data_IF_713804804903
#
_entry.id   IF_713804804903
#
_cell.length_a   1.000
_cell.length_b   1.000
_cell.length_c   1.000
_cell.angle_alpha   90.00
_cell.angle_beta   90.00
_cell.angle_gamma   90.00
#
_symmetry.space_group_name_H-M   'P 1'
#
loop_
_entity.id
_entity.type
_entity.pdbx_description
1 polymer ?
#
# COMPACT_ATOMS: atom_id res chain seq x y z
N UNK A 1 13.51 19.34 -10.26
CA UNK A 1 13.10 18.08 -10.73
C UNK A 1 13.07 16.83 -9.86
N UNK A 2 11.22 17.10 -9.28
CA UNK A 2 11.18 15.91 -8.05
C UNK A 2 11.62 14.08 -8.45
N UNK A 3 12.64 13.94 -8.44
CA UNK A 3 12.59 12.36 -8.26
C UNK A 3 11.80 12.43 -6.79
N UNK A 4 11.08 11.02 -6.68
CA UNK A 4 10.86 10.19 -5.59
C UNK A 4 11.64 8.97 -5.37
N UNK A 5 12.41 8.72 -4.40
CA UNK A 5 13.07 7.48 -3.64
C UNK A 5 11.87 6.59 -2.93
N UNK A 6 11.54 5.51 -3.62
CA UNK A 6 10.53 4.44 -2.81
C UNK A 6 10.98 3.60 -2.25
N UNK A 7 10.78 3.00 -1.31
CA UNK A 7 11.27 1.47 -0.68
C UNK A 7 10.25 0.83 -0.60
N UNK A 8 10.14 -0.48 -1.02
CA UNK A 8 8.96 -1.07 -0.60
C UNK A 8 9.19 -2.77 0.39
N UNK A 9 8.94 -2.82 1.46
CA UNK A 9 9.58 -4.06 2.03
C UNK A 9 8.09 -5.46 2.08
N UNK A 10 8.72 -6.20 1.44
CA UNK A 10 8.07 -7.61 1.36
C UNK A 10 8.40 -8.13 2.69
N UNK A 11 7.52 -8.52 3.91
CA UNK A 11 8.24 -8.86 4.90
C UNK A 11 7.02 -10.67 5.30
N UNK A 12 7.41 -10.94 6.14
CA UNK A 12 6.73 -11.68 6.79
C UNK A 12 6.44 -10.94 7.71
N UNK A 13 4.73 -11.41 8.48
CA UNK A 13 4.20 -10.97 9.10
C UNK A 13 4.00 -11.89 10.44
N UNK A 14 4.41 -11.85 11.82
CA UNK A 14 3.84 -12.52 12.79
C UNK A 14 2.45 -12.58 13.20
N UNK A 15 2.01 -13.76 13.25
CA UNK A 15 0.24 -13.82 13.27
C UNK A 15 -0.18 -13.24 14.43
N UNK A 16 -0.81 -12.48 14.79
CA UNK A 16 -1.59 -11.67 15.62
C UNK A 16 -0.82 -10.95 16.65
N UNK A 17 0.46 -10.82 16.64
CA UNK A 17 1.12 -10.43 17.66
C UNK A 17 1.76 -8.82 17.08
N UNK A 18 1.04 -7.72 17.41
CA UNK A 18 1.57 -6.51 17.18
C UNK A 18 3.04 -5.95 17.27
N UNK A 19 2.68 -6.40 19.11
CA UNK A 19 4.26 -5.90 18.93
C UNK A 19 5.62 -6.69 18.82
N UNK A 20 5.93 -8.01 18.39
CA UNK A 20 6.47 -8.73 17.19
C UNK A 20 6.43 -8.34 16.13
N UNK A 21 5.45 -7.87 15.37
CA UNK A 21 5.48 -7.00 13.88
C UNK A 21 5.89 -6.09 13.99
N UNK A 22 6.25 -5.01 14.91
CA UNK A 22 6.76 -3.45 15.18
C UNK A 22 7.81 -3.49 15.45
N UNK A 23 8.63 -4.76 16.06
CA UNK A 23 9.95 -4.95 16.68
C UNK A 23 10.56 -5.79 15.51
N UNK A 24 10.40 -6.64 14.72
CA UNK A 24 10.61 -6.93 12.93
C UNK A 24 10.83 -6.14 12.22
N UNK A 25 9.55 -5.11 12.20
CA UNK A 25 10.30 -3.75 11.33
C UNK A 25 10.82 -2.90 11.71
N UNK A 26 11.41 -2.61 12.78
CA UNK A 26 12.27 -2.10 13.62
C UNK A 26 13.31 -1.98 13.16
N UNK A 27 14.02 -3.67 12.97
CA UNK A 27 15.34 -4.22 12.15
C UNK A 27 15.32 -4.09 10.73
N UNK A 28 13.96 -4.00 10.28
CA UNK A 28 14.18 -3.85 8.63
C UNK A 28 14.49 -2.20 8.10
N UNK A 29 13.79 -1.28 8.97
CA UNK A 29 13.62 0.05 8.99
C UNK A 29 15.14 0.61 9.15
N UNK A 30 16.12 -0.18 10.16
CA UNK A 30 17.14 0.60 10.84
C UNK A 30 18.02 0.08 8.98
N UNK A 31 19.14 1.24 9.14
CA UNK A 31 19.76 1.80 8.23
C UNK A 31 19.45 2.21 6.93
N UNK A 32 17.60 2.13 6.42
CA UNK A 32 17.47 2.84 5.40
C UNK A 32 17.76 4.49 5.45
N UNK A 33 18.11 5.15 4.73
CA UNK A 33 18.33 6.28 4.15
C UNK A 33 18.16 6.87 3.10
N UNK A 34 18.21 7.99 2.71
CA UNK A 34 17.57 8.79 1.59
C UNK A 34 16.74 8.25 0.57
N UNK A 35 15.50 7.73 1.38
CA UNK A 35 14.19 7.79 0.72
C UNK A 35 13.22 8.72 0.67
N UNK A 36 12.68 8.93 0.32
CA UNK A 36 11.44 10.11 0.66
C UNK A 36 9.85 8.94 0.76
N UNK A 37 9.77 7.94 0.40
CA UNK A 37 8.39 6.47 0.58
C UNK A 37 8.64 5.90 1.08
N UNK A 38 8.26 5.17 2.00
CA UNK A 38 8.21 3.47 2.42
C UNK A 38 7.30 3.00 3.25
N UNK A 39 6.91 1.97 2.06
CA UNK A 39 5.26 1.03 2.19
C UNK A 39 5.55 -0.31 2.86
N UNK A 40 4.91 -0.15 3.84
CA UNK A 40 4.67 -1.30 4.82
C UNK A 40 3.58 -2.72 3.74
N UNK A 41 3.54 -3.63 4.51
CA UNK A 41 2.11 -4.02 4.21
C UNK A 41 0.85 -4.46 4.60
N UNK A 42 -0.26 -4.59 3.87
CA UNK A 42 -1.34 -4.49 4.64
C UNK A 42 -1.80 -5.43 6.08
N UNK A 43 -2.32 -4.77 6.78
CA UNK A 43 -2.41 -5.25 8.51
C UNK A 43 -0.65 -5.35 8.67
N UNK A 44 0.09 -4.65 8.73
CA UNK A 44 1.38 -5.59 8.84
C UNK A 44 1.76 -5.83 10.78
N UNK A 45 0.68 -4.80 11.37
CA UNK A 45 0.80 -5.43 13.15
C UNK A 45 -0.05 -6.65 13.30
N UNK A 46 -0.76 -7.06 12.44
CA UNK A 46 -1.43 -8.56 12.98
C UNK A 46 -1.73 -9.61 11.84
N UNK A 47 -1.03 -9.27 10.41
CA UNK A 47 -1.41 -10.02 9.16
C UNK A 47 -2.91 -9.81 8.84
N UNK A 48 -3.71 -10.55 8.33
CA UNK A 48 -4.98 -10.86 7.75
C UNK A 48 -5.93 -11.60 8.40
N UNK A 49 -6.08 -10.89 9.65
CA UNK A 49 -7.19 -11.69 10.46
C UNK A 49 -8.37 -10.91 11.20
N UNK A 50 -9.34 -11.47 11.24
CA UNK A 50 -10.70 -10.90 11.39
C UNK A 50 -10.67 -11.19 13.27
N UNK A 51 -9.85 -11.88 13.74
CA UNK A 51 -9.71 -11.10 15.41
C UNK A 51 -9.58 -9.73 15.94
N UNK A 52 -8.64 -9.58 14.98
CA UNK A 52 -7.68 -8.37 14.96
C UNK A 52 -8.83 -6.96 15.13
N UNK A 53 -9.91 -7.75 14.76
CA UNK A 53 -11.11 -6.90 14.68
C UNK A 53 -11.57 -6.86 16.06
N UNK A 54 -11.10 -7.14 16.95
CA UNK A 54 -11.00 -6.73 18.64
C UNK A 54 -9.72 -6.57 19.23
N UNK A 55 -8.87 -6.86 18.95
CA UNK A 55 -7.70 -7.20 19.54
C UNK A 55 -6.17 -6.87 18.78
N UNK A 56 -6.97 -5.38 17.93
CA UNK A 56 -5.48 -5.05 17.51
C UNK A 56 -5.24 -4.49 18.07
N UNK A 57 -3.63 -3.61 18.26
CA UNK A 57 -3.05 -2.46 19.10
C UNK A 57 -4.11 -1.04 18.49
N UNK A 58 -3.81 -0.22 19.45
CA UNK A 58 -4.37 1.06 19.22
C UNK A 58 -3.88 1.83 18.48
N UNK A 59 -4.49 2.40 17.23
CA UNK A 59 -4.04 3.56 16.46
C UNK A 59 -2.93 4.48 16.67
N UNK A 60 -2.85 4.71 18.02
CA UNK A 60 -2.19 5.71 18.88
C UNK A 60 -0.77 5.15 18.89
N UNK A 61 -0.72 3.89 19.63
CA UNK A 61 0.56 3.43 19.66
C UNK A 61 0.78 2.91 17.85
N UNK A 62 0.66 2.75 16.68
CA UNK A 62 0.78 1.96 15.77
C UNK A 62 1.28 3.30 14.51
N UNK A 63 0.33 4.46 15.35
CA UNK A 63 1.08 5.97 14.65
C UNK A 63 2.19 6.57 15.31
N UNK A 64 2.50 6.54 16.60
CA UNK A 64 3.82 6.77 17.14
C UNK A 64 4.61 6.30 17.02
N UNK A 65 4.54 5.00 16.20
CA UNK A 65 5.83 3.69 15.93
C UNK A 65 6.28 4.11 14.70
N UNK A 66 4.87 4.84 13.72
CA UNK A 66 5.21 5.26 12.42
C UNK A 66 5.82 6.53 12.21
N UNK A 67 5.46 7.66 13.16
CA UNK A 67 5.94 8.89 13.27
C UNK A 67 7.57 8.93 13.64
N UNK A 68 8.15 7.76 14.45
CA UNK A 68 9.04 7.36 15.07
C UNK A 68 10.30 7.05 13.67
N UNK A 69 9.47 6.25 12.88
CA UNK A 69 10.84 6.06 11.77
C UNK A 69 10.53 7.07 10.60
N UNK A 70 9.45 7.73 10.64
CA UNK A 70 9.28 9.03 9.33
C UNK A 70 10.13 10.15 9.72
N UNK A 71 10.39 10.50 11.14
CA UNK A 71 11.48 11.43 11.54
C UNK A 71 13.19 10.91 11.59
N UNK A 72 12.85 9.24 11.67
CA UNK A 72 14.61 9.09 11.44
C UNK A 72 14.91 8.80 9.87
N UNK A 73 13.88 8.50 8.79
CA UNK A 73 13.86 8.43 7.93
C UNK A 73 13.94 9.55 6.60
N UNK A 74 13.48 10.73 6.93
CA UNK A 74 12.78 11.77 6.85
C UNK A 74 11.77 11.33 5.14
N UNK A 75 11.26 10.27 5.59
CA UNK A 75 10.14 10.00 4.57
C UNK A 75 8.89 9.95 5.16
N UNK A 76 7.96 9.50 3.99
CA UNK A 76 6.49 9.15 3.86
C UNK A 76 6.72 7.53 4.38
N UNK A 77 6.10 7.31 5.52
CA UNK A 77 6.30 5.98 6.01
C UNK A 77 4.93 5.21 6.56
N UNK A 78 4.41 4.54 5.38
CA UNK A 78 2.94 3.48 6.08
C UNK A 78 2.66 2.02 5.29
N UNK A 79 1.44 1.71 6.00
CA UNK A 79 1.09 0.56 5.64
C UNK A 79 -0.47 0.41 5.84
N UNK A 80 -1.10 -0.81 5.64
CA UNK A 80 -2.36 -0.73 6.74
C UNK A 80 -1.60 -0.97 8.12
N UNK A 81 -2.79 -1.42 9.14
CA UNK A 81 -3.41 -1.83 10.18
C UNK A 81 -4.91 -2.04 10.91
N UNK A 82 -4.99 -3.14 11.26
CA UNK A 82 -6.73 -3.55 11.96
C UNK A 82 -6.72 -2.48 13.02
N UNK A 83 -7.78 -1.40 13.16
CA UNK A 83 -8.69 -0.24 13.96
C UNK A 83 -9.17 0.03 14.09
N UNK A 84 -9.23 -0.09 15.95
CA UNK A 84 -11.06 0.23 16.19
C UNK A 84 -10.95 1.34 16.18
N UNK A 85 -12.54 2.16 16.00
CA UNK A 85 -13.12 3.28 15.73
C UNK A 85 -14.44 3.22 17.05
N UNK A 86 -15.11 4.24 17.24
CA UNK A 86 -15.94 4.34 18.11
C UNK A 86 -17.41 3.51 17.13
N UNK A 87 -16.95 3.28 15.79
CA UNK A 87 -17.78 2.75 15.54
C UNK A 87 -17.88 1.43 14.97
N UNK A 88 -16.85 0.91 15.47
CA UNK A 88 -16.65 -0.74 14.64
C UNK A 88 -15.37 -0.26 14.16
N UNK A 89 -14.30 -1.58 14.05
CA UNK A 89 -13.06 -1.92 13.32
C UNK A 89 -12.97 -1.42 12.23
N UNK A 90 -11.82 -1.20 11.66
CA UNK A 90 -11.58 -1.07 10.14
C UNK A 90 -10.21 -1.26 9.85
N UNK A 91 -9.79 -1.78 8.49
CA UNK A 91 -9.05 -1.74 7.69
C UNK A 91 -8.30 -0.39 7.03
N UNK A 92 -7.61 0.14 7.61
CA UNK A 92 -6.95 1.21 7.58
C UNK A 92 -5.35 1.22 6.87
N UNK A 93 -5.15 1.86 6.17
CA UNK A 93 -3.86 2.56 5.67
C UNK A 93 -3.69 3.66 6.45
N UNK A 94 -2.33 3.74 7.22
CA UNK A 94 -1.73 5.20 7.67
C UNK A 94 -0.97 5.58 7.08
N UNK A 95 -0.62 6.89 6.30
CA UNK A 95 0.84 7.20 6.30
C UNK A 95 1.09 8.50 7.39
N UNK A 96 2.41 8.44 7.65
CA UNK A 96 2.31 9.58 8.50
C UNK A 96 3.93 9.98 7.82
N UNK A 97 3.93 11.65 8.11
CA UNK A 97 5.26 12.35 7.69
C UNK A 97 5.79 12.50 8.54
N UNK A 98 7.38 13.00 8.16
CA UNK A 98 8.35 13.17 9.56
C UNK A 98 7.73 14.36 10.37
N UNK A 99 7.10 14.95 9.99
CA UNK A 99 6.67 16.32 11.22
C UNK A 99 5.81 15.40 11.69
N UNK A 100 4.76 14.18 12.01
CA UNK A 100 3.86 13.82 12.34
C UNK A 100 2.76 14.28 11.46
N UNK A 101 2.28 14.99 10.02
CA UNK A 101 0.79 14.24 9.96
C UNK A 101 0.55 13.49 9.71
N UNK A 102 -0.54 13.32 10.03
CA UNK A 102 -1.46 11.70 9.41
C UNK A 102 -2.11 11.51 8.44
N UNK A 103 -1.98 11.26 7.08
CA UNK A 103 -3.14 10.77 6.39
C UNK A 103 -3.70 9.29 6.81
N UNK A 104 -5.06 9.19 6.02
CA UNK A 104 -5.86 7.91 6.60
C UNK A 104 -6.48 7.54 5.39
N UNK A 105 -6.93 6.14 5.38
CA UNK A 105 -7.57 5.69 4.06
C UNK A 105 -8.56 4.47 4.70
N UNK A 106 -9.55 4.42 4.94
CA UNK A 106 -10.09 2.92 5.15
C UNK A 106 -10.33 2.26 4.19
N UNK A 107 -10.30 1.04 3.81
CA UNK A 107 -10.24 0.48 2.96
C UNK A 107 -12.09 0.10 2.58
N UNK A 108 -12.45 0.58 1.23
CA UNK A 108 -13.24 0.34 0.78
C UNK A 108 -14.03 -0.92 0.49
N UNK A 109 -13.91 -1.51 -0.68
CA UNK A 109 -14.01 -2.62 -0.43
C UNK A 109 -13.68 -4.36 0.36
N UNK A 110 -14.28 -4.92 1.08
CA UNK A 110 -13.59 -5.84 2.23
C UNK A 110 -14.27 -7.14 1.45
N UNK A 111 -13.35 -7.61 2.18
CA UNK A 111 -12.73 -9.01 0.97
C UNK A 111 -13.65 -10.18 1.49
N UNK A 112 -14.83 -10.57 0.76
CA UNK A 112 -16.04 -11.00 1.30
C UNK A 112 -15.68 -12.33 1.27
N UNK A 113 -14.66 -13.21 0.31
CA UNK A 113 -14.15 -14.69 0.55
C UNK A 113 -13.73 -15.14 1.59
N UNK A 114 -13.16 -14.01 3.04
CA UNK A 114 -12.59 -14.54 3.60
C UNK A 114 -13.67 -13.56 5.33
N UNK A 115 -14.68 -13.55 4.61
CA UNK A 115 -15.85 -12.75 5.93
C UNK A 115 -15.40 -11.24 6.56
N UNK A 116 -14.68 -10.62 5.72
CA UNK A 116 -14.28 -9.62 6.40
C UNK A 116 -15.11 -8.41 6.88
N UNK A 117 -16.14 -8.68 5.52
CA UNK A 117 -17.55 -7.99 5.87
C UNK A 117 -18.29 -7.84 7.03
N UNK A 118 -18.10 -9.01 7.87
CA UNK A 118 -18.77 -9.69 9.14
C UNK A 118 -17.95 -8.87 10.56
N UNK A 119 -16.82 -8.34 10.34
CA UNK A 119 -16.10 -8.39 11.54
C UNK A 119 -15.81 -6.50 11.13
N UNK A 120 -15.77 -5.98 9.59
CA UNK A 120 -14.94 -4.81 9.93
C UNK A 120 -15.78 -3.87 9.08
N UNK A 121 -15.60 -2.55 9.04
CA UNK A 121 -16.42 -1.49 8.11
C UNK A 121 -15.71 -0.93 7.52
N UNK A 122 -16.50 -1.35 6.47
CA UNK A 122 -16.06 -0.22 4.93
C UNK A 122 -15.60 1.07 4.99
N UNK A 123 -14.84 1.59 4.34
CA UNK A 123 -14.35 2.85 4.08
C UNK A 123 -14.86 3.51 2.38
N UNK A 124 -15.70 4.72 2.65
CA UNK A 124 -16.30 5.69 1.75
C UNK A 124 -15.86 6.43 0.81
N UNK A 125 -14.44 6.99 1.78
CA UNK A 125 -13.63 8.18 0.61
C UNK A 125 -12.65 7.87 0.08
N UNK A 126 -12.31 8.03 -0.96
CA UNK A 126 -11.05 8.17 -1.57
C UNK A 126 -9.94 9.07 -1.45
N UNK A 127 -9.00 8.76 -1.29
CA UNK A 127 -8.06 9.96 -0.58
C UNK A 127 -6.67 10.04 -1.38
N UNK A 128 -6.27 11.14 -1.80
CA UNK A 128 -5.35 11.37 -2.40
C UNK A 128 -4.37 12.08 -1.20
N UNK A 129 -3.52 11.99 -1.26
CA UNK A 129 -1.68 12.28 -0.54
C UNK A 129 -1.15 13.22 -1.14
N UNK A 130 -0.85 14.53 -0.85
CA UNK A 130 0.56 15.21 -1.22
C UNK A 130 1.84 15.04 -0.50
N UNK A 131 2.60 14.74 -1.13
CA UNK A 131 4.05 14.62 -0.68
C UNK A 131 4.89 14.81 -1.77
N UNK A 132 5.79 16.03 -0.82
CA UNK A 132 7.08 16.03 -1.96
C UNK A 132 7.18 16.51 -4.03
N UNK A 133 5.67 17.24 -3.66
CA UNK A 133 4.89 17.49 -5.30
C UNK A 133 4.82 16.03 -6.18
N UNK A 134 4.47 15.37 -5.39
CA UNK A 134 3.62 13.71 -5.73
C UNK A 134 2.42 13.40 -5.16
N UNK A 135 1.61 13.37 -6.03
CA UNK A 135 -0.21 13.09 -5.44
C UNK A 135 -0.46 11.36 -5.38
N UNK A 136 -0.51 11.00 -4.16
CA UNK A 136 -0.72 9.42 -4.06
C UNK A 136 -1.73 8.86 -3.56
N UNK A 137 -2.18 7.74 -4.52
CA UNK A 137 -3.71 7.20 -4.07
C UNK A 137 -3.00 5.78 -3.16
N UNK A 138 -3.45 5.64 -2.07
CA UNK A 138 -3.30 4.69 -1.07
C UNK A 138 -4.47 3.77 -1.24
N UNK A 139 -4.23 2.37 -1.43
CA UNK A 139 -5.46 1.81 -1.44
C UNK A 139 -5.15 0.28 -0.88
N UNK A 140 -5.89 -0.77 -0.67
CA UNK A 140 -5.56 -1.80 0.47
C UNK A 140 -6.24 -3.33 -0.42
N UNK A 141 -5.24 -4.19 -1.10
CA UNK A 141 -5.50 -5.25 -1.40
C UNK A 141 -6.67 -5.19 -2.40
N UNK A 142 -7.96 -6.28 -1.67
CA UNK A 142 -8.87 -6.32 -2.41
C UNK A 142 -9.41 -5.03 -3.59
N UNK A 143 -9.62 -4.04 -2.90
CA UNK A 143 -9.67 -2.34 -3.95
C UNK A 143 -8.87 -2.78 -5.11
N UNK A 144 -8.23 -3.33 -5.28
CA UNK A 144 -7.06 -3.24 -6.76
C UNK A 144 -8.23 -4.24 -7.77
N UNK A 145 -8.91 -4.55 -7.13
CA UNK A 145 -9.94 -5.64 -8.19
C UNK A 145 -10.91 -4.52 -9.09
N UNK A 146 -11.16 -3.30 -8.55
CA UNK A 146 -12.14 -2.45 -8.34
C UNK A 146 -11.60 -1.08 -9.03
N UNK A 147 -11.72 -1.20 -10.59
CA UNK A 147 -10.98 -0.01 -11.50
C UNK A 147 -11.51 0.83 -11.54
N UNK A 148 -12.68 1.44 -11.45
CA UNK A 148 -13.34 2.47 -11.50
C UNK A 148 -13.38 3.29 -9.96
N UNK A 149 -13.03 2.51 -8.85
CA UNK A 149 -12.29 3.56 -7.65
C UNK A 149 -10.85 3.98 -7.90
N UNK A 150 -10.02 2.95 -8.32
CA UNK A 150 -8.87 3.08 -8.77
C UNK A 150 -8.90 4.44 -9.72
N UNK A 151 -9.75 4.53 -10.66
CA UNK A 151 -9.60 5.48 -11.80
C UNK A 151 -8.46 6.80 -12.08
N UNK A 152 -7.61 6.57 -12.26
CA UNK A 152 -7.21 8.12 -12.57
C UNK A 152 -7.88 9.56 -13.39
N UNK A 153 -8.22 10.41 -12.60
CA UNK A 153 -9.12 11.34 -13.24
C UNK A 153 -8.27 12.45 -13.34
N UNK A 154 -6.75 12.21 -13.38
CA UNK A 154 -6.08 13.48 -13.98
C UNK A 154 -5.13 13.49 -12.11
N UNK A 155 -5.98 13.10 -11.12
CA UNK A 155 -5.75 13.47 -9.77
C UNK A 155 -5.03 12.69 -8.97
N UNK A 156 -3.76 11.66 -9.54
CA UNK A 156 -2.17 11.31 -8.80
C UNK A 156 -1.94 10.80 -9.78
N UNK A 157 -0.36 10.84 -9.16
CA UNK A 157 0.84 10.04 -10.19
C UNK A 157 1.49 8.82 -9.37
N UNK A 158 1.39 8.58 -8.28
CA UNK A 158 1.52 7.29 -7.97
C UNK A 158 0.33 6.84 -7.29
N UNK A 159 -0.30 5.27 -7.55
CA UNK A 159 -0.80 4.42 -6.38
C UNK A 159 -0.24 3.44 -6.06
N UNK A 160 -0.36 3.14 -4.23
CA UNK A 160 0.16 2.37 -3.85
C UNK A 160 -0.87 1.17 -3.56
N UNK A 161 -0.82 0.29 -3.02
CA UNK A 161 -1.68 -1.14 -2.74
C UNK A 161 -0.94 -2.48 -2.05
N UNK A 162 -1.44 -2.05 -0.85
CA UNK A 162 -0.93 -2.80 0.20
C UNK A 162 -1.67 -3.83 0.52
N UNK A 163 -0.87 -5.39 0.26
CA UNK A 163 -1.98 -6.65 0.70
C UNK A 163 -0.93 -7.86 1.45
N UNK A 164 -2.11 -8.31 2.01
CA UNK A 164 -1.87 -9.71 2.31
C UNK A 164 -2.95 -10.71 0.90
N UNK A 165 -2.49 -10.83 -0.25
CA UNK A 165 -2.85 -11.41 -1.39
C UNK A 165 -2.28 -13.00 -1.34
N UNK A 166 -3.29 -13.86 -1.41
CA UNK A 166 -2.40 -15.58 -1.54
C UNK A 166 -1.98 -15.85 -2.88
N UNK A 167 -1.31 -16.60 -2.48
CA UNK A 167 -0.37 -17.15 -3.60
C UNK A 167 -1.08 -17.96 -4.50
N UNK A 168 -2.52 -18.96 -4.79
CA UNK A 168 -3.42 -19.17 -5.35
C UNK A 168 -3.71 -17.86 -6.14
N UNK A 169 -3.90 -16.41 -6.24
CA UNK A 169 -4.29 -15.62 -6.89
C UNK A 169 -2.82 -14.73 -7.11
N UNK A 170 -1.95 -15.40 -7.36
CA UNK A 170 -0.73 -14.55 -7.55
C UNK A 170 -0.77 -13.61 -8.82
N UNK A 171 -1.30 -14.30 -10.15
CA UNK A 171 -1.02 -14.08 -11.50
C UNK A 171 -2.27 -12.69 -11.43
N UNK A 172 -3.31 -12.97 -10.44
CA UNK A 172 -4.60 -11.63 -10.66
C UNK A 172 -3.75 -10.74 -9.97
N UNK A 173 -3.22 -10.40 -8.89
CA UNK A 173 -1.91 -9.69 -8.82
C UNK A 173 -0.70 -8.97 -9.18
N UNK A 174 -0.34 -9.66 -9.94
CA UNK A 174 0.88 -9.09 -11.31
C UNK A 174 -0.10 -8.33 -12.36
N UNK A 175 -1.37 -9.06 -12.81
CA UNK A 175 -1.76 -8.62 -13.65
C UNK A 175 -2.49 -7.28 -13.62
N UNK A 176 -3.35 -7.21 -12.18
CA UNK A 176 -3.81 -6.12 -12.05
C UNK A 176 -2.87 -4.95 -11.95
N UNK A 177 -1.79 -5.17 -11.21
CA UNK A 177 -0.91 -3.85 -11.04
C UNK A 177 -0.73 -3.83 -12.08
N UNK A 178 -0.40 -4.14 -12.79
CA UNK A 178 0.13 -3.55 -14.16
C UNK A 178 -0.65 -3.18 -15.13
N UNK A 179 -1.83 -3.60 -15.22
CA UNK A 179 -3.23 -3.14 -15.56
C UNK A 179 -3.17 -1.45 -15.38
N UNK A 180 -3.16 -1.14 -13.76
CA UNK A 180 -3.61 0.00 -12.66
C UNK A 180 -2.21 0.80 -13.24
N UNK A 181 -1.16 0.32 -13.65
CA UNK A 181 -0.20 1.54 -13.79
C UNK A 181 -0.55 1.86 -15.43
N UNK A 182 -0.86 1.04 -16.23
CA UNK A 182 -0.93 0.85 -17.68
C UNK A 182 -2.39 2.23 -18.25
N UNK A 183 -3.50 1.81 -17.50
CA UNK A 183 -4.92 2.66 -17.76
C UNK A 183 -5.14 3.45 -17.38
N UNK A 184 -4.23 3.83 -16.28
CA UNK A 184 -4.25 5.26 -15.34
C UNK A 184 -2.92 6.40 -15.81
N UNK A 185 -2.30 5.63 -16.70
CA UNK A 185 -0.74 6.25 -16.99
C UNK A 185 -0.34 6.94 -15.29
N UNK A 186 0.16 6.08 -14.64
CA UNK A 186 0.56 6.24 -13.34
C UNK A 186 1.70 4.98 -12.71
N UNK A 187 2.83 6.03 -11.61
CA UNK A 187 3.31 4.83 -11.03
C UNK A 187 2.56 4.11 -10.11
N UNK A 188 2.55 3.07 -10.55
CA UNK A 188 2.07 1.63 -9.15
C UNK A 188 3.17 1.02 -8.57
N UNK A 189 3.03 1.41 -7.19
CA UNK A 189 3.28 0.08 -6.15
C UNK A 189 2.92 -0.85 -5.64
N UNK A 190 2.90 -1.96 -5.48
CA UNK A 190 2.44 -3.14 -4.76
C UNK A 190 3.39 -3.72 -3.98
N UNK A 191 2.83 -3.71 -2.48
CA UNK A 191 3.63 -3.96 -1.42
C UNK A 191 2.48 -5.55 -0.43
N UNK A 192 3.11 -6.49 -0.97
CA UNK A 192 2.31 -7.50 -0.65
C UNK A 192 3.50 -8.75 0.37
N UNK A 193 3.21 -9.03 1.18
CA UNK A 193 3.82 -10.16 2.24
C UNK A 193 4.11 -11.55 1.91
N UNK A 194 5.21 -12.33 2.70
CA UNK A 194 5.62 -13.50 2.22
C UNK A 194 5.07 -14.36 3.79
N UNK A 195 5.10 -15.41 3.45
CA UNK A 195 5.32 -16.58 4.58
C UNK A 195 3.90 -17.78 4.10
N UNK A 196 3.26 -17.99 5.51
CA UNK A 196 2.28 -18.30 5.85
C UNK A 196 1.51 -17.30 6.25
N UNK A 197 -0.08 -17.67 7.30
CA UNK A 197 -0.72 -17.16 8.40
C UNK A 197 -1.13 -18.33 8.93
N UNK A 198 -1.87 -17.76 10.07
CA UNK A 198 -2.58 -18.62 11.36
C UNK A 198 -3.45 -19.19 10.54
N UNK A 199 -4.07 -18.97 9.27
CA UNK A 199 -4.77 -19.96 8.72
C UNK A 199 -4.60 -20.60 7.73
N UNK A 200 -3.26 -20.41 7.22
CA UNK A 200 -2.44 -21.72 6.62
C UNK A 200 -2.83 -21.01 5.08
N UNK A 201 -2.94 -19.85 4.74
CA UNK A 201 -3.03 -18.98 4.34
C UNK A 201 -1.41 -19.14 3.58
N UNK A 202 -0.72 -19.39 2.12
CA UNK A 202 -0.01 -19.33 1.79
C UNK A 202 0.34 -17.92 0.85
N UNK A 203 1.33 -16.82 0.87
CA UNK A 203 1.70 -16.19 0.62
C UNK A 203 3.04 -15.53 -0.04
N UNK A 204 3.01 -15.91 -1.54
CA UNK A 204 4.19 -15.52 -2.09
C UNK A 204 4.87 -14.13 -2.40
N UNK A 205 4.32 -12.94 -1.59
CA UNK A 205 4.76 -11.65 -2.09
C UNK A 205 3.97 -10.98 -3.62
N UNK A 206 5.22 -11.54 -4.35
CA UNK A 206 5.43 -10.78 -5.52
C UNK A 206 4.93 -9.17 -5.62
N UNK A 207 5.60 -8.35 -4.74
CA UNK A 207 6.08 -7.22 -4.16
C UNK A 207 6.35 -6.62 -6.20
N UNK A 208 5.85 -5.30 -6.09
CA UNK A 208 6.08 -4.94 -7.62
C UNK A 208 6.05 -3.68 -7.71
N UNK A 209 7.48 -2.70 -8.33
CA UNK A 209 7.10 -0.95 -8.66
C UNK A 209 7.31 -1.26 -10.08
N UNK A 210 6.40 -0.61 -10.66
CA UNK A 210 5.73 -0.57 -11.98
C UNK A 210 5.88 0.73 -12.77
N UNK A 211 6.33 1.21 -14.28
CA UNK A 211 6.28 2.21 -14.53
C UNK A 211 4.50 2.83 -15.15
N UNK A 212 4.78 4.32 -15.67
CA UNK A 212 3.49 4.14 -16.35
C UNK A 212 3.11 3.17 -17.74
N UNK A 213 4.34 2.47 -18.45
CA UNK A 213 4.02 2.82 -19.84
C UNK A 213 3.66 0.97 -18.89
N UNK A 214 3.95 0.32 -17.82
CA UNK A 214 4.00 -0.99 -17.91
C UNK A 214 5.06 -2.15 -17.46
N UNK A 215 6.20 -0.63 -17.46
CA UNK A 215 7.92 -1.67 -17.19
C UNK A 215 7.84 -1.81 -15.88
N UNK A 216 7.93 -3.01 -15.38
CA UNK A 216 8.57 -3.65 -14.20
C UNK A 216 9.91 -2.85 -13.55
N UNK A 217 9.99 -1.87 -12.87
CA UNK A 217 11.11 -1.31 -12.55
C UNK A 217 12.18 -2.01 -11.18
N UNK A 218 11.31 -2.69 -10.20
CA UNK A 218 11.54 -3.59 -9.19
C UNK A 218 10.07 -4.82 -9.06
N UNK A 219 11.17 -6.25 -8.72
CA UNK A 219 9.82 -6.69 -8.43
C UNK A 219 10.54 -8.26 -7.42
N UNK A 220 9.83 -8.40 -6.18
CA UNK A 220 10.45 -9.31 -5.42
C UNK A 220 10.54 -10.86 -5.98
N UNK A 221 11.61 -11.71 -5.68
CA UNK A 221 11.41 -13.03 -5.87
C UNK A 221 10.22 -13.63 -4.95
N UNK A 222 9.78 -14.62 -5.62
CA UNK A 222 8.58 -15.30 -4.98
C UNK A 222 9.00 -16.25 -3.51
N UNK A 223 8.19 -15.84 -2.84
CA UNK A 223 8.33 -16.78 -1.17
C UNK A 223 9.36 -16.24 -0.25
N UNK A 224 10.10 -15.14 -0.99
CA UNK A 224 11.60 -14.24 -0.06
C UNK A 224 11.15 -12.94 0.32
N UNK A 225 11.54 -13.18 1.65
CA UNK A 225 11.61 -11.52 2.30
C UNK A 225 12.38 -11.12 1.21
N UNK A 226 11.98 -9.49 1.31
CA UNK A 226 12.89 -8.69 -0.39
C UNK A 226 12.66 -6.80 0.58
N UNK A 227 13.99 -6.27 -0.07
CA UNK A 227 13.32 -4.59 -0.19
C UNK A 227 13.35 -4.52 -1.36
N UNK A 228 12.71 -3.33 -1.89
CA UNK A 228 12.73 -3.21 -3.86
C UNK A 228 12.78 -1.69 -3.50
N UNK A 229 14.12 -0.82 -4.33
CA UNK A 229 14.25 0.42 -4.45
C UNK A 229 13.69 0.99 -5.67
N UNK A 230 13.26 1.92 -5.53
CA UNK A 230 13.36 2.54 -7.10
C UNK A 230 13.23 3.92 -7.59
N UNK A 231 13.69 4.66 -7.86
CA UNK A 231 13.73 6.52 -8.09
C UNK A 231 12.63 6.62 -8.98
N UNK A 232 11.51 7.32 -8.78
CA UNK A 232 10.38 7.61 -10.01
C UNK A 232 10.59 8.66 -10.04
N UNK A 233 10.21 9.01 -11.74
CA UNK A 233 10.31 10.52 -12.35
C UNK A 233 9.15 10.96 -12.75
N UNK A 234 9.28 12.43 -11.74
CA UNK A 234 7.58 12.80 -11.93
C UNK A 234 8.07 13.98 -13.71
N UNK A 235 8.99 14.32 -13.91
CA UNK A 235 8.78 14.47 -15.44
C UNK A 235 9.29 13.65 -16.42
N UNK A 236 9.40 12.14 -16.65
CA UNK A 236 9.15 11.04 -17.12
C UNK A 236 7.63 10.54 -17.08
N UNK A 237 7.33 10.51 -15.81
CA UNK A 237 5.85 11.01 -15.98
C UNK A 237 5.01 11.59 -16.77
N UNK A 238 5.33 12.83 -16.65
CA UNK A 238 4.71 13.82 -17.58
C UNK A 238 4.58 14.37 -19.32
N UNK A 239 6.20 13.86 -19.43
CA UNK A 239 6.65 13.60 -20.65
C UNK A 239 5.75 12.13 -21.49
N UNK A 240 5.65 11.08 -20.64
CA UNK A 240 5.17 10.35 -21.25
C UNK A 240 3.10 10.14 -21.30
N UNK A 241 2.51 11.20 -20.43
CA UNK A 241 1.57 11.77 -20.58
C UNK A 241 0.85 12.72 -21.35
N UNK A 242 2.19 13.50 -21.90
CA UNK A 242 2.18 14.29 -23.02
C UNK A 242 2.03 13.77 -24.31
N UNK A 243 3.21 13.05 -24.60
CA UNK A 243 3.17 12.02 -25.73
C UNK A 243 2.09 11.04 -25.64
N UNK A 244 1.55 10.48 -25.02
CA UNK A 244 0.28 9.59 -24.89
C UNK A 244 -1.15 10.10 -24.46
N UNK A 245 -1.75 10.87 -24.51
CA UNK A 245 -2.79 11.68 -23.66
C UNK A 245 -4.10 11.14 -23.66
N UNK A 246 -3.83 9.47 -22.95
CA UNK A 246 -5.15 8.71 -22.96
C UNK A 246 -6.24 9.13 -22.00
N UNK A 247 -5.63 10.14 -20.98
CA UNK A 247 -6.56 10.70 -19.83
C UNK A 247 -7.32 11.68 -21.08
N UNK A 248 -7.04 12.13 -21.82
CA UNK A 248 -8.19 13.18 -22.49
C UNK A 248 -9.30 12.75 -22.71
N UNK A 249 -9.12 11.30 -23.27
CA UNK A 249 -10.00 10.88 -24.05
C UNK A 249 -11.22 9.55 -22.89
N UNK A 250 -10.89 10.31 -21.73
CA UNK A 250 -11.26 9.16 -20.48
C UNK A 250 -12.68 9.65 -20.30
N UNK A 251 -13.90 8.64 -20.43
CA UNK A 251 -15.24 8.86 -19.77
C UNK A 251 -15.53 9.80 -18.81
N UNK A 252 -16.83 10.45 -18.81
CA UNK A 252 -16.25 10.93 -17.17
C UNK A 252 -18.21 9.89 -16.25
N UNK A 253 -17.43 9.93 -14.95
CA UNK A 253 -18.52 9.20 -14.39
C UNK A 253 -18.37 9.55 -12.84
N UNK A 254 -19.65 9.56 -12.02
CA UNK A 254 -20.03 9.65 -10.71
C UNK A 254 -19.99 8.17 -9.76
N UNK A 255 -19.44 8.37 -8.85
CA UNK A 255 -19.80 6.92 -7.64
C UNK A 255 -21.18 7.00 -7.03
#
# INVERSE_FOLDING_TARGET
>A
MSALNLTVLQETLSWMDGEANLRHFDQQLAGITGRDLILLPEMFTTGFAMAAAKSSLPQTQVVEWLQHHARQTDALIGGSAAIQTENGAVNRFLLVEPDGTLHQYDKRHLFRMADEHHHYLPGEQRQIVEWRGWRILPQICYDLRFPVFSRNRNDYDLALYVANWPAPRALHWQALLLARAIENQAYVAGCNRVGSDGNQHQYRGDSQIISPQGEILQAAEPFQRARLDAALSLEALNVYRERFPAWQDADRFTL
#
